data_IF_879924386585
#
_entry.id   IF_879924386585
#
_cell.length_a   1.000
_cell.length_b   1.000
_cell.length_c   1.000
_cell.angle_alpha   90.00
_cell.angle_beta   90.00
_cell.angle_gamma   90.00
#
_symmetry.space_group_name_H-M   'P 1'
#
loop_
_entity.id
_entity.type
_entity.pdbx_description
1 polymer ?
#
# COMPACT_ATOMS: atom_id res chain seq x y z
N UNK A 1 -50.18 -7.45 17.55
CA UNK A 1 -49.85 -5.75 16.88
C UNK A 1 -49.96 -5.33 17.97
N UNK A 2 -48.06 -5.04 18.36
CA UNK A 2 -47.49 -4.19 18.81
C UNK A 2 -48.04 -2.49 18.55
N UNK A 3 -49.03 -2.02 18.55
CA UNK A 3 -49.96 -0.35 18.20
C UNK A 3 -48.15 0.23 18.76
N UNK A 4 -47.01 0.61 18.02
CA UNK A 4 -46.67 1.72 18.02
C UNK A 4 -47.11 2.86 18.53
N UNK A 5 -46.46 3.82 19.58
CA UNK A 5 -46.95 4.41 19.73
C UNK A 5 -47.02 5.51 18.92
N UNK A 6 -48.08 6.57 18.83
CA UNK A 6 -48.59 7.42 17.84
C UNK A 6 -47.49 8.87 17.52
N UNK A 7 -46.70 8.55 18.28
CA UNK A 7 -44.96 9.58 17.76
C UNK A 7 -44.37 8.72 16.92
N UNK A 8 -44.32 7.17 16.91
CA UNK A 8 -43.35 6.95 15.33
C UNK A 8 -43.43 7.69 14.54
N UNK A 9 -45.15 7.88 13.76
CA UNK A 9 -45.56 8.03 12.76
C UNK A 9 -45.10 9.62 12.32
N UNK A 10 -44.68 10.74 13.46
CA UNK A 10 -44.53 11.74 13.60
C UNK A 10 -43.13 12.00 13.44
N UNK A 11 -42.96 12.57 12.32
CA UNK A 11 -41.21 13.29 12.35
C UNK A 11 -41.01 14.38 13.16
N UNK A 12 -40.31 14.31 14.38
CA UNK A 12 -40.16 15.29 15.11
C UNK A 12 -38.96 16.07 14.82
N UNK A 13 -37.64 15.23 13.95
CA UNK A 13 -37.24 16.46 13.10
C UNK A 13 -37.71 17.48 12.17
N UNK A 14 -38.72 16.85 11.39
CA UNK A 14 -39.38 17.64 10.54
C UNK A 14 -40.35 18.79 11.56
N UNK A 15 -40.76 18.52 12.16
CA UNK A 15 -41.29 19.53 13.50
C UNK A 15 -40.41 21.07 13.85
N UNK A 16 -39.03 20.22 14.22
CA UNK A 16 -37.83 21.14 14.25
C UNK A 16 -37.49 21.62 13.21
N UNK A 17 -37.33 21.25 11.70
CA UNK A 17 -36.99 21.53 10.72
C UNK A 17 -35.64 21.00 10.08
N UNK A 18 -34.95 20.24 11.29
CA UNK A 18 -33.54 19.50 11.11
C UNK A 18 -33.24 18.60 10.45
N UNK A 19 -32.46 17.64 10.20
CA UNK A 19 -32.00 16.70 9.76
C UNK A 19 -31.91 15.68 10.70
N UNK A 20 -32.10 14.40 10.39
CA UNK A 20 -32.37 13.37 11.31
C UNK A 20 -30.80 13.23 11.60
N UNK A 21 -29.38 13.91 11.14
CA UNK A 21 -27.98 13.66 11.88
C UNK A 21 -27.56 15.07 12.61
N UNK A 22 -28.80 16.13 12.85
CA UNK A 22 -28.94 17.23 13.50
C UNK A 22 -28.22 16.59 15.21
N UNK A 23 -27.30 17.24 15.46
CA UNK A 23 -26.64 17.73 16.77
C UNK A 23 -27.77 18.09 18.09
N UNK A 24 -27.32 17.86 19.35
CA UNK A 24 -27.95 17.97 20.70
C UNK A 24 -27.77 19.42 20.31
N UNK A 25 -27.07 20.21 19.58
CA UNK A 25 -27.05 21.44 20.22
C UNK A 25 -28.02 22.31 19.05
N UNK A 26 -27.82 21.57 18.04
CA UNK A 26 -29.01 22.27 16.41
C UNK A 26 -30.41 22.05 17.34
N UNK A 27 -30.51 21.01 17.36
CA UNK A 27 -32.11 20.66 18.62
C UNK A 27 -32.30 21.63 19.36
N UNK A 28 -31.79 21.78 20.15
CA UNK A 28 -31.60 22.66 21.26
C UNK A 28 -31.85 24.46 21.01
N UNK A 29 -30.29 24.36 19.75
CA UNK A 29 -31.19 25.73 19.05
C UNK A 29 -32.27 25.95 18.56
N UNK A 30 -32.97 24.69 17.62
CA UNK A 30 -33.59 24.90 16.51
C UNK A 30 -35.10 24.93 17.44
N UNK A 31 -35.55 24.66 18.53
CA UNK A 31 -36.40 24.50 19.55
C UNK A 31 -36.46 26.14 19.80
N UNK A 32 -35.01 26.36 20.63
CA UNK A 32 -35.20 28.05 20.99
C UNK A 32 -35.73 29.00 19.89
N UNK A 33 -35.45 28.64 19.02
CA UNK A 33 -35.50 29.81 17.28
C UNK A 33 -36.89 29.59 17.45
N UNK A 34 -37.77 28.39 16.96
CA UNK A 34 -39.23 28.04 16.79
C UNK A 34 -40.12 28.64 18.11
N UNK A 35 -39.74 28.01 19.46
CA UNK A 35 -40.36 28.68 20.81
C UNK A 35 -40.89 30.37 20.68
N UNK A 36 -39.57 31.07 20.08
CA UNK A 36 -39.47 32.75 19.64
C UNK A 36 -40.36 32.33 19.20
N UNK A 37 -40.36 31.90 17.83
CA UNK A 37 -41.19 32.39 16.32
C UNK A 37 -42.89 32.16 16.59
N UNK A 38 -43.34 30.93 17.20
CA UNK A 38 -44.37 30.42 17.75
C UNK A 38 -45.08 31.02 18.62
N UNK A 39 -44.79 31.79 19.53
CA UNK A 39 -44.89 32.27 21.07
C UNK A 39 -46.51 32.90 21.06
N UNK A 40 -47.63 32.78 21.31
CA UNK A 40 -49.04 33.44 21.07
C UNK A 40 -48.64 34.83 21.62
N UNK A 41 -47.85 35.23 22.23
CA UNK A 41 -47.58 36.89 22.49
C UNK A 41 -47.14 37.82 21.50
N UNK A 42 -46.57 36.72 20.56
CA UNK A 42 -46.41 38.00 19.50
C UNK A 42 -46.82 37.16 18.23
N UNK A 43 -47.69 36.26 18.01
CA UNK A 43 -48.88 35.50 17.26
C UNK A 43 -50.28 36.18 17.16
N UNK A 44 -50.62 37.60 17.81
CA UNK A 44 -51.47 37.95 18.28
C UNK A 44 -52.86 37.44 17.58
N UNK A 45 -52.63 37.98 16.31
CA UNK A 45 -53.44 37.68 15.14
C UNK A 45 -54.14 36.10 14.96
N UNK A 46 -53.29 35.13 15.69
CA UNK A 46 -53.57 33.46 15.67
C UNK A 46 -53.25 32.99 17.14
N UNK A 47 -53.41 33.15 17.99
CA UNK A 47 -52.93 32.79 19.06
C UNK A 47 -53.06 31.14 19.14
N UNK A 48 -54.63 30.74 19.11
CA UNK A 48 -54.30 29.43 19.01
C UNK A 48 -53.72 28.42 18.24
N UNK A 49 -53.53 28.91 16.47
CA UNK A 49 -52.63 28.29 16.10
C UNK A 49 -51.02 28.36 16.54
N UNK A 50 -50.63 29.39 17.38
CA UNK A 50 -49.55 29.56 17.38
C UNK A 50 -49.09 28.67 18.66
N UNK A 51 -50.45 28.42 19.72
CA UNK A 51 -50.29 27.98 20.60
C UNK A 51 -49.89 26.12 20.10
N UNK A 52 -50.92 25.22 19.11
CA UNK A 52 -50.65 24.03 18.74
C UNK A 52 -49.32 23.80 18.02
N UNK A 53 -48.95 24.81 17.51
CA UNK A 53 -47.64 24.69 16.72
C UNK A 53 -46.52 24.77 17.88
N UNK A 54 -46.73 25.55 19.03
CA UNK A 54 -45.74 25.71 20.16
C UNK A 54 -45.81 24.17 20.88
N UNK A 55 -46.72 23.75 21.13
CA UNK A 55 -46.86 22.67 21.41
C UNK A 55 -46.40 21.52 21.51
N UNK A 56 -46.60 21.24 19.70
CA UNK A 56 -45.58 20.24 18.54
C UNK A 56 -44.15 20.30 18.74
N UNK A 57 -43.71 21.66 18.84
CA UNK A 57 -42.19 21.78 18.78
C UNK A 57 -41.73 21.45 20.51
N UNK A 58 -42.42 21.60 21.59
CA UNK A 58 -41.88 21.59 22.56
C UNK A 58 -41.60 20.08 22.57
N UNK A 59 -43.15 18.89 22.30
CA UNK A 59 -43.18 17.72 22.41
C UNK A 59 -41.38 16.90 21.32
N UNK A 60 -41.96 17.28 20.57
CA UNK A 60 -40.30 17.71 19.61
C UNK A 60 -39.08 17.50 20.22
N UNK A 61 -38.96 18.15 21.19
CA UNK A 61 -37.47 18.65 22.00
C UNK A 61 -37.68 17.70 23.18
N UNK A 62 -39.10 17.31 23.39
CA UNK A 62 -38.86 16.69 25.05
C UNK A 62 -38.53 14.79 24.47
N UNK A 63 -38.66 14.59 23.66
CA UNK A 63 -38.19 13.18 22.71
C UNK A 63 -36.57 13.55 22.43
N UNK A 64 -36.38 14.33 21.48
CA UNK A 64 -35.23 14.72 21.01
C UNK A 64 -34.22 15.38 21.61
N UNK A 65 -34.43 15.99 22.90
CA UNK A 65 -33.38 16.53 23.69
C UNK A 65 -33.00 15.80 24.41
N UNK A 66 -33.36 14.45 25.14
CA UNK A 66 -32.62 13.54 25.52
C UNK A 66 -32.34 12.43 25.00
N UNK A 67 -30.92 11.87 24.72
CA UNK A 67 -30.08 10.91 24.18
C UNK A 67 -30.79 9.51 24.28
N UNK A 68 -31.17 9.52 25.56
CA UNK A 68 -31.94 8.12 25.70
C UNK A 68 -33.34 8.09 24.71
N UNK A 69 -34.14 9.18 25.05
CA UNK A 69 -35.88 9.48 24.52
C UNK A 69 -35.23 8.91 23.20
N UNK A 70 -33.89 10.01 22.43
CA UNK A 70 -33.84 9.71 20.80
C UNK A 70 -33.85 8.50 20.46
N UNK A 71 -32.71 7.66 21.30
CA UNK A 71 -32.67 6.49 20.50
C UNK A 71 -34.07 5.93 20.45
N UNK A 72 -34.47 5.45 21.59
CA UNK A 72 -35.67 5.14 21.60
C UNK A 72 -36.90 5.22 20.14
N UNK A 73 -36.70 6.79 19.98
CA UNK A 73 -37.88 7.57 19.18
C UNK A 73 -36.94 7.08 17.69
N UNK A 74 -35.85 6.86 17.87
CA UNK A 74 -35.01 6.32 16.18
C UNK A 74 -35.23 5.14 15.98
N UNK A 75 -35.16 4.36 17.03
CA UNK A 75 -34.97 2.89 17.23
C UNK A 75 -36.49 2.70 16.47
N UNK A 76 -38.00 2.97 17.47
CA UNK A 76 -39.00 2.96 16.91
C UNK A 76 -39.45 3.35 15.48
N UNK A 77 -38.95 4.68 15.44
CA UNK A 77 -39.40 5.48 13.44
C UNK A 77 -38.85 4.49 12.77
N UNK A 78 -37.48 4.39 13.10
CA UNK A 78 -36.83 3.00 12.24
C UNK A 78 -37.86 1.29 11.89
N UNK A 79 -38.22 1.13 12.80
CA UNK A 79 -39.35 0.01 12.85
C UNK A 79 -40.27 0.05 12.63
N UNK A 80 -40.99 1.51 12.36
CA UNK A 80 -42.45 1.99 11.69
C UNK A 80 -42.22 2.28 10.37
N UNK A 81 -41.01 3.14 10.07
CA UNK A 81 -40.75 3.18 8.41
C UNK A 81 -40.73 1.19 7.41
N UNK A 82 -39.84 0.53 8.28
CA UNK A 82 -39.83 -0.97 8.09
C UNK A 82 -41.27 -1.18 7.97
N UNK A 83 -42.42 -1.14 9.16
CA UNK A 83 -43.44 -1.94 9.19
C UNK A 83 -44.26 -1.33 7.72
N UNK A 84 -44.39 0.09 7.41
CA UNK A 84 -45.28 0.58 6.71
C UNK A 84 -44.21 0.71 5.37
N UNK A 85 -42.74 0.20 5.29
CA UNK A 85 -42.42 0.43 3.87
C UNK A 85 -43.60 -1.15 2.99
N UNK A 86 -43.77 0.00 1.36
CA UNK A 86 -44.52 -1.02 0.69
C UNK A 86 -43.48 -3.10 0.49
N UNK A 87 -44.40 -3.58 0.49
CA UNK A 87 -43.51 -5.07 0.02
C UNK A 87 -42.42 -5.02 -1.05
N UNK A 88 -42.60 -3.96 -2.03
CA UNK A 88 -41.60 -3.55 -3.51
C UNK A 88 -40.35 -2.63 -2.62
N UNK A 89 -40.75 -1.93 -1.84
CA UNK A 89 -39.46 -1.57 -1.41
C UNK A 89 -38.70 -1.85 -0.67
N UNK A 90 -39.24 -3.15 0.26
CA UNK A 90 -39.03 -3.86 1.32
C UNK A 90 -37.69 -5.00 0.31
N UNK A 91 -38.55 -5.37 -0.56
CA UNK A 91 -38.17 -6.60 -1.51
C UNK A 91 -36.67 -5.65 -2.07
N UNK A 92 -36.76 -4.70 -2.94
CA UNK A 92 -35.64 -3.72 -3.21
C UNK A 92 -34.48 -3.41 -2.50
N UNK A 93 -34.71 -3.15 -0.77
CA UNK A 93 -33.71 -2.89 -0.10
C UNK A 93 -32.50 -4.45 0.41
N UNK A 94 -33.68 -5.86 0.47
CA UNK A 94 -33.26 -7.02 0.79
C UNK A 94 -32.48 -7.41 -0.37
N UNK A 95 -32.65 -7.08 -1.77
CA UNK A 95 -32.26 -7.17 -3.04
C UNK A 95 -30.76 -6.59 -3.04
N UNK A 96 -30.86 -5.31 -2.98
CA UNK A 96 -29.41 -4.37 -2.80
C UNK A 96 -28.80 -4.20 -1.52
N UNK A 97 -28.98 -5.20 -0.50
CA UNK A 97 -28.48 -5.44 0.60
C UNK A 97 -27.43 -7.34 0.03
N UNK A 98 -28.10 -8.23 -0.55
CA UNK A 98 -27.46 -9.03 -0.83
C UNK A 98 -26.62 -8.74 -2.43
N UNK A 99 -27.03 -8.11 -3.29
CA UNK A 99 -26.49 -7.73 -4.27
C UNK A 99 -24.93 -6.80 -3.66
N UNK A 100 -25.23 -6.22 -2.69
CA UNK A 100 -23.61 -5.78 -1.82
C UNK A 100 -22.81 -6.48 -1.74
N UNK A 101 -23.35 -7.23 -1.10
CA UNK A 101 -22.15 -8.92 -0.07
C UNK A 101 -22.55 -9.62 -1.13
N UNK A 102 -22.69 -10.01 -2.24
CA UNK A 102 -22.06 -10.83 -3.74
C UNK A 102 -21.36 -9.88 -3.98
N UNK A 103 -21.33 -8.63 -4.14
CA UNK A 103 -20.15 -8.07 -4.97
C UNK A 103 -19.25 -8.01 -4.16
N UNK A 104 -19.41 -7.86 -2.80
CA UNK A 104 -18.12 -7.94 -1.74
C UNK A 104 -17.14 -9.76 -1.62
N UNK A 105 -18.33 -10.82 -1.80
CA UNK A 105 -17.77 -11.86 -2.24
C UNK A 105 -17.18 -11.92 -2.94
N UNK A 106 -17.74 -11.34 -4.42
CA UNK A 106 -16.86 -11.81 -5.41
C UNK A 106 -15.63 -10.99 -5.67
N UNK A 107 -15.21 -9.61 -5.17
CA UNK A 107 -13.96 -8.95 -4.88
C UNK A 107 -13.29 -10.21 -4.10
N UNK A 108 -13.49 -10.38 -2.76
CA UNK A 108 -12.95 -11.41 -2.10
C UNK A 108 -12.28 -12.16 -2.94
N UNK A 109 -13.07 -13.28 -3.33
CA UNK A 109 -12.88 -14.56 -4.51
C UNK A 109 -11.76 -14.03 -5.55
N UNK A 110 -11.63 -12.84 -6.46
CA UNK A 110 -10.61 -12.34 -7.17
C UNK A 110 -9.42 -11.85 -6.68
N UNK A 111 -9.55 -11.02 -5.33
CA UNK A 111 -8.34 -10.91 -4.50
C UNK A 111 -7.46 -12.08 -4.40
N UNK A 112 -7.97 -13.56 -4.11
CA UNK A 112 -7.19 -14.62 -3.46
C UNK A 112 -6.59 -14.67 -4.59
N UNK A 113 -7.78 -15.06 -6.38
CA UNK A 113 -7.24 -15.47 -7.50
C UNK A 113 -5.80 -14.50 -7.83
N UNK A 114 -6.14 -13.50 -7.67
CA UNK A 114 -4.58 -12.48 -7.81
C UNK A 114 -3.75 -12.71 -7.30
N UNK A 115 -3.74 -12.91 -5.54
CA UNK A 115 -2.80 -13.47 -4.90
C UNK A 115 -1.76 -14.74 -5.09
N UNK A 116 -3.22 -15.75 -5.80
CA UNK A 116 -2.30 -17.06 -6.06
C UNK A 116 -1.79 -16.81 -7.68
N UNK A 117 -1.77 -16.28 -8.45
CA UNK A 117 -1.49 -15.36 -9.55
C UNK A 117 0.41 -14.78 -9.37
N UNK A 118 0.12 -13.92 -8.18
CA UNK A 118 1.50 -13.29 -8.23
C UNK A 118 2.57 -14.19 -7.35
N UNK A 119 1.96 -15.36 -6.53
CA UNK A 119 2.63 -16.12 -6.04
C UNK A 119 3.20 -17.27 -7.28
N UNK A 120 2.27 -17.75 -7.81
CA UNK A 120 2.96 -18.30 -9.16
C UNK A 120 4.36 -17.35 -9.72
N UNK A 121 3.96 -16.17 -10.08
CA UNK A 121 4.81 -15.90 -11.01
C UNK A 121 5.94 -15.47 -9.99
N UNK A 122 6.01 -15.09 -9.09
CA UNK A 122 7.08 -15.00 -7.80
C UNK A 122 7.80 -16.05 -7.94
N UNK A 123 6.95 -17.34 -7.80
CA UNK A 123 7.92 -18.24 -8.04
C UNK A 123 8.56 -18.74 -9.20
N UNK A 124 8.06 -18.43 -10.69
CA UNK A 124 8.56 -18.43 -11.83
C UNK A 124 9.63 -17.66 -11.88
N UNK A 125 9.73 -16.25 -11.15
CA UNK A 125 11.16 -15.12 -11.03
C UNK A 125 11.86 -15.57 -10.35
N UNK A 126 11.76 -16.49 -9.50
CA UNK A 126 12.95 -16.85 -8.43
C UNK A 126 13.39 -18.15 -8.97
N UNK A 127 12.66 -18.84 -9.74
CA UNK A 127 13.24 -20.19 -10.35
C UNK A 127 14.08 -19.56 -11.63
N UNK A 128 14.23 -18.86 -12.19
CA UNK A 128 14.81 -17.82 -13.40
C UNK A 128 15.56 -16.97 -12.99
N UNK A 129 16.03 -16.47 -11.99
CA UNK A 129 17.14 -16.18 -10.84
C UNK A 129 18.19 -17.58 -10.44
N UNK A 130 17.79 -18.74 -9.85
CA UNK A 130 18.36 -19.88 -9.46
C UNK A 130 19.49 -19.76 -10.94
N UNK A 131 18.48 -20.25 -11.43
CA UNK A 131 18.90 -20.54 -13.40
C UNK A 131 20.07 -19.53 -14.01
N UNK A 132 19.77 -18.18 -13.77
CA UNK A 132 20.85 -17.19 -14.08
C UNK A 132 22.14 -17.42 -12.77
N UNK A 133 21.62 -17.61 -12.01
CA UNK A 133 22.96 -17.56 -11.03
C UNK A 133 24.07 -18.78 -11.26
N UNK A 134 23.31 -20.20 -11.64
CA UNK A 134 24.41 -21.19 -12.04
C UNK A 134 24.72 -21.26 -12.97
N UNK A 135 24.33 -19.99 -14.41
CA UNK A 135 24.80 -19.84 -15.46
C UNK A 135 26.08 -19.37 -15.57
N UNK A 136 25.81 -18.28 -14.54
CA UNK A 136 26.49 -17.22 -13.98
C UNK A 136 27.70 -17.82 -13.17
N UNK A 137 27.66 -18.87 -12.67
CA UNK A 137 29.06 -19.66 -12.27
C UNK A 137 29.48 -20.51 -12.95
N UNK A 138 28.58 -20.78 -13.91
CA UNK A 138 29.39 -21.92 -14.69
C UNK A 138 30.18 -21.32 -15.39
N UNK A 139 29.76 -20.36 -16.06
CA UNK A 139 30.76 -19.51 -16.71
C UNK A 139 32.10 -19.22 -15.80
N UNK A 140 32.06 -18.55 -14.86
CA UNK A 140 33.34 -18.28 -13.90
C UNK A 140 33.91 -19.05 -13.71
N UNK A 141 33.36 -20.60 -13.77
CA UNK A 141 33.99 -21.46 -13.35
C UNK A 141 34.85 -21.74 -15.07
N UNK A 142 34.59 -21.65 -16.21
CA UNK A 142 35.18 -22.09 -17.44
C UNK A 142 36.22 -21.02 -17.30
N UNK A 143 35.81 -19.95 -17.59
CA UNK A 143 36.91 -18.44 -17.24
C UNK A 143 38.15 -19.05 -15.95
N UNK A 144 37.98 -19.38 -15.13
CA UNK A 144 38.79 -19.56 -14.00
C UNK A 144 39.81 -20.72 -14.71
N UNK A 145 39.28 -21.45 -14.97
CA UNK A 145 39.55 -22.84 -15.09
C UNK A 145 40.56 -22.66 -16.99
N UNK A 146 40.48 -21.72 -17.77
CA UNK A 146 41.14 -20.85 -18.93
C UNK A 146 42.02 -20.07 -18.61
N UNK A 147 42.17 -19.19 -16.89
CA UNK A 147 43.36 -18.74 -16.46
C UNK A 147 44.48 -19.76 -16.36
N UNK A 148 43.78 -20.56 -15.49
CA UNK A 148 44.70 -21.41 -15.12
C UNK A 148 45.71 -22.45 -15.73
N UNK A 149 45.01 -22.53 -17.20
CA UNK A 149 45.87 -23.01 -18.16
C UNK A 149 46.19 -21.91 -18.64
N UNK A 150 46.52 -21.01 -18.91
CA UNK A 150 46.97 -20.18 -19.13
C UNK A 150 48.44 -19.91 -18.56
N UNK A 151 47.77 -19.59 -17.13
CA UNK A 151 49.07 -19.50 -15.93
C UNK A 151 49.89 -20.76 -16.14
N UNK A 152 49.49 -22.07 -16.52
CA UNK A 152 50.65 -22.89 -16.36
C UNK A 152 51.22 -23.17 -17.91
N UNK A 153 50.59 -22.52 -18.63
CA UNK A 153 51.47 -22.49 -20.11
C UNK A 153 52.70 -21.48 -20.17
N UNK A 154 51.95 -20.07 -18.82
CA UNK A 154 53.19 -19.49 -19.04
C UNK A 154 54.44 -19.87 -18.66
N UNK A 155 54.17 -20.30 -17.06
CA UNK A 155 55.10 -21.04 -16.07
C UNK A 155 55.71 -21.75 -16.81
N UNK A 156 55.66 -22.95 -17.69
CA UNK A 156 56.32 -23.92 -18.30
C UNK A 156 56.94 -23.24 -19.58
N UNK A 157 56.92 -23.03 -19.95
CA UNK A 157 57.30 -21.38 -21.17
C UNK A 157 58.67 -20.89 -20.17
N UNK A 158 58.31 -20.30 -18.84
CA UNK A 158 59.66 -19.92 -18.07
C UNK A 158 60.48 -21.00 -17.35
N UNK A 159 60.19 -21.73 -17.85
CA UNK A 159 60.69 -23.31 -16.77
C UNK A 159 62.01 -23.59 -17.73
N UNK A 160 61.51 -23.38 -19.03
CA UNK A 160 62.02 -23.79 -20.27
C UNK A 160 62.86 -22.82 -20.76
N UNK A 161 62.36 -21.32 -20.12
CA UNK A 161 63.75 -20.34 -21.02
C UNK A 161 64.73 -20.68 -19.44
N UNK A 162 64.39 -20.82 -18.21
CA UNK A 162 65.19 -21.24 -16.71
C UNK A 162 66.40 -22.30 -17.33
N UNK A 163 65.84 -23.50 -17.96
CA UNK A 163 66.39 -24.40 -18.35
C UNK A 163 67.44 -24.38 -19.47
N UNK A 164 66.94 -23.58 -20.85
CA UNK A 164 67.79 -22.90 -21.87
C UNK A 164 68.76 -22.05 -21.44
N UNK A 165 68.85 -21.11 -20.35
CA UNK A 165 69.69 -20.49 -19.84
C UNK A 165 70.77 -21.10 -18.83
N UNK A 166 70.55 -22.23 -17.87
CA UNK A 166 71.27 -22.82 -17.24
C UNK A 166 72.27 -23.56 -18.43
N UNK A 167 71.67 -24.33 -19.28
CA UNK A 167 72.01 -24.72 -20.44
C UNK A 167 73.49 -23.86 -21.16
N UNK A 168 72.84 -22.62 -21.98
CA UNK A 168 74.18 -21.70 -21.75
C UNK A 168 74.91 -22.01 -21.22
N UNK A 169 74.63 -21.51 -19.72
CA UNK A 169 75.59 -21.03 -18.63
C UNK A 169 76.83 -22.41 -18.40
N UNK A 170 76.08 -23.60 -18.73
CA UNK A 170 76.95 -24.74 -18.55
C UNK A 170 77.85 -24.91 -19.64
N UNK A 171 77.52 -24.57 -20.93
CA UNK A 171 78.15 -24.79 -22.23
C UNK A 171 79.40 -23.75 -22.30
N UNK A 172 78.85 -22.06 -21.90
CA UNK A 172 79.84 -20.62 -21.44
C UNK A 172 81.04 -21.83 -20.91
N UNK A 173 80.98 -21.71 -19.48
CA UNK A 173 81.56 -22.52 -18.88
C UNK A 173 82.35 -23.95 -19.60
N UNK A 174 81.91 -24.51 -20.07
CA UNK A 174 82.70 -25.74 -20.49
C UNK A 174 83.45 -25.18 -21.89
N UNK A 175 83.19 -23.80 -22.23
CA UNK A 175 83.75 -22.86 -23.48
C UNK A 175 85.22 -22.19 -23.13
N UNK A 176 84.94 -21.69 -21.63
CA UNK A 176 86.05 -21.00 -21.07
C UNK A 176 86.70 -21.54 -20.49
N UNK A 177 87.87 -22.05 -20.74
CA UNK A 177 88.81 -22.29 -20.24
C UNK A 177 90.30 -20.43 -20.79
N UNK A 178 90.34 -20.09 -19.92
CA UNK A 178 91.72 -19.00 -19.90
C UNK A 178 91.04 -17.62 -20.39
N UNK A 179 91.14 -16.36 -19.66
CA UNK A 179 91.32 -15.49 -20.61
C UNK A 179 90.87 -13.99 -19.50
N UNK A 180 91.81 -13.68 -18.82
CA UNK A 180 91.66 -12.26 -17.76
C UNK A 180 91.50 -10.44 -18.46
N UNK A 181 90.73 -10.18 -18.17
CA UNK A 181 90.54 -8.70 -18.44
C UNK A 181 90.48 -7.83 -17.95
N UNK A 182 90.74 -6.66 -17.27
CA UNK A 182 89.96 -5.45 -16.42
C UNK A 182 89.06 -4.77 -17.32
N UNK A 183 88.46 -3.47 -16.43
CA UNK A 183 87.57 -2.81 -16.40
C UNK A 183 87.68 -1.45 -17.58
N UNK A 184 86.60 -0.83 -18.40
CA UNK A 184 86.33 0.21 -19.37
C UNK A 184 85.06 0.86 -18.82
N UNK A 185 85.00 2.23 -18.78
CA UNK A 185 84.47 2.90 -17.77
C UNK A 185 83.37 4.22 -18.71
N UNK A 186 81.79 4.18 -18.38
CA UNK A 186 81.58 5.73 -18.93
C UNK A 186 81.11 5.61 -20.59
N UNK A 187 79.65 6.77 -20.39
CA UNK A 187 78.94 6.68 -19.98
C UNK A 187 77.45 7.53 -21.69
N UNK A 188 76.52 7.28 -21.19
CA UNK A 188 75.08 8.50 -22.09
C UNK A 188 74.49 7.78 -22.85
N UNK A 189 73.03 7.69 -22.87
CA UNK A 189 72.71 8.73 -22.96
C UNK A 189 71.03 8.92 -22.16
N UNK A 190 70.93 9.52 -21.48
CA UNK A 190 69.53 10.61 -21.28
C UNK A 190 68.21 10.27 -22.12
N UNK A 191 66.69 10.26 -21.73
CA UNK A 191 65.71 11.01 -22.05
C UNK A 191 64.95 9.96 -22.50
N UNK A 192 63.37 10.27 -22.10
CA UNK A 192 62.45 9.16 -23.23
C UNK A 192 60.59 9.25 -22.56
N UNK A 193 60.48 10.83 -21.79
CA UNK A 193 59.22 10.51 -21.28
C UNK A 193 58.07 10.41 -21.39
N UNK A 194 57.42 9.26 -20.97
CA UNK A 194 55.72 9.61 -20.87
C UNK A 194 54.66 8.67 -20.03
N UNK A 195 54.47 8.90 -19.22
CA UNK A 195 52.83 8.80 -18.73
C UNK A 195 51.96 9.49 -19.87
N UNK A 196 51.29 9.83 -19.91
CA UNK A 196 49.81 9.01 -19.30
C UNK A 196 48.47 8.45 -19.63
N UNK A 197 47.45 7.63 -18.82
CA UNK A 197 46.08 7.76 -19.19
C UNK A 197 45.51 7.00 -20.25
N UNK A 198 45.21 5.76 -19.87
CA UNK A 198 43.40 5.58 -20.41
C UNK A 198 42.40 4.60 -19.48
#
# INVERSE_FOLDING_TARGET
>A
AAMAPAFAAVDFYAVLRLSHEATALEISTAYRKLARELHPDRNRDDPDGATVAFQKVQEAHEVLGAEERRKLYDTARAEWLEANLSLDERLERQRARRARDEAAAERAAEAERQAARAKQIAALEAARANERDKTAARLQAQMDARKAEKAAADEAAEQLRRKRQRRREKKAKAAGGDGDAAPGTLPADEQGSREPDQ
#
